data_IF_103573448352
#
_entry.id   IF_103573448352
#
_cell.length_a   1.000
_cell.length_b   1.000
_cell.length_c   1.000
_cell.angle_alpha   90.00
_cell.angle_beta   90.00
_cell.angle_gamma   90.00
#
_symmetry.space_group_name_H-M   'P 1'
#
loop_
_entity.id
_entity.type
_entity.pdbx_description
1 polymer ?
#
# COMPACT_ATOMS: atom_id res chain seq x y z
N UNK A 1 35.87 -51.34 -35.28
CA UNK A 1 35.25 -50.78 -33.86
C UNK A 1 34.82 -49.72 -33.75
N UNK A 2 33.53 -48.80 -33.28
CA UNK A 2 32.56 -47.90 -33.46
C UNK A 2 33.53 -47.44 -32.16
N UNK A 3 34.43 -46.19 -32.09
CA UNK A 3 34.03 -45.41 -30.71
C UNK A 3 33.08 -44.61 -30.21
N UNK A 4 31.92 -44.92 -29.96
CA UNK A 4 30.48 -44.20 -29.15
C UNK A 4 31.07 -42.95 -28.03
N UNK A 5 31.54 -41.57 -28.16
CA UNK A 5 31.68 -40.74 -27.60
C UNK A 5 30.51 -40.10 -27.27
N UNK A 6 30.88 -40.58 -25.64
CA UNK A 6 29.67 -40.19 -24.80
C UNK A 6 29.39 -38.77 -24.43
N UNK A 7 28.89 -37.62 -25.02
CA UNK A 7 28.61 -36.43 -24.71
C UNK A 7 28.00 -36.13 -23.64
N UNK A 8 28.70 -36.20 -22.54
CA UNK A 8 27.99 -35.74 -20.51
C UNK A 8 27.48 -34.22 -21.48
N UNK A 9 26.17 -34.27 -21.30
CA UNK A 9 25.68 -32.18 -21.23
C UNK A 9 25.23 -32.08 -19.89
N UNK A 10 26.46 -31.24 -18.89
CA UNK A 10 26.33 -31.00 -17.92
C UNK A 10 25.76 -29.70 -18.13
N UNK A 11 23.98 -29.74 -17.60
CA UNK A 11 23.01 -28.41 -17.35
C UNK A 11 23.84 -27.98 -16.50
N UNK A 12 24.14 -26.38 -16.65
CA UNK A 12 23.89 -25.19 -15.28
C UNK A 12 22.65 -25.32 -14.90
N UNK A 13 22.36 -26.06 -13.25
CA UNK A 13 21.71 -25.80 -12.76
C UNK A 13 22.06 -24.38 -12.29
N UNK A 14 21.21 -22.99 -12.80
CA UNK A 14 21.14 -22.09 -12.70
C UNK A 14 20.35 -21.73 -11.19
N UNK A 15 20.84 -21.51 -9.78
CA UNK A 15 20.22 -21.51 -9.01
C UNK A 15 19.69 -20.21 -8.79
N UNK A 16 18.53 -19.44 -9.38
CA UNK A 16 17.96 -18.44 -9.36
C UNK A 16 18.27 -17.98 -7.84
N UNK A 17 19.01 -17.48 -7.10
CA UNK A 17 19.30 -16.32 -6.21
C UNK A 17 17.56 -15.64 -6.23
N UNK A 18 16.61 -15.51 -5.79
CA UNK A 18 15.48 -14.80 -5.36
C UNK A 18 15.87 -13.74 -4.80
N UNK A 19 16.83 -12.60 -5.34
CA UNK A 19 17.19 -11.45 -4.64
C UNK A 19 15.38 -10.87 -4.37
N UNK A 20 15.69 -11.27 -2.38
CA UNK A 20 14.62 -10.81 -1.76
C UNK A 20 14.52 -9.11 -2.00
N UNK A 21 13.52 -8.52 -2.99
CA UNK A 21 12.83 -7.70 -3.57
C UNK A 21 13.61 -6.56 -2.53
N UNK A 22 14.09 -5.89 -2.46
CA UNK A 22 14.24 -4.52 -1.03
C UNK A 22 12.83 -3.96 -1.33
N UNK A 23 11.74 -3.99 -0.26
CA UNK A 23 10.98 -3.50 -0.04
C UNK A 23 11.35 -1.86 -0.16
N UNK A 24 10.53 -1.71 -1.65
CA UNK A 24 10.53 -0.26 -2.29
C UNK A 24 9.57 0.69 -0.94
N UNK A 25 9.92 1.65 -0.30
CA UNK A 25 9.09 3.11 0.20
C UNK A 25 8.87 3.17 -1.08
N UNK A 26 7.78 4.16 -1.03
CA UNK A 26 6.95 4.28 -1.85
C UNK A 26 7.61 5.85 -1.86
N UNK A 27 8.69 6.47 -2.55
CA UNK A 27 9.24 8.30 -2.67
C UNK A 27 7.93 8.91 -2.75
N UNK A 28 6.69 8.75 -3.56
CA UNK A 28 5.83 9.51 -3.53
C UNK A 28 4.94 9.32 -2.78
N UNK A 29 4.89 9.12 -1.35
CA UNK A 29 4.05 8.62 -0.33
C UNK A 29 4.41 10.31 0.43
N UNK A 30 3.32 10.67 0.66
CA UNK A 30 2.81 12.14 1.21
C UNK A 30 1.72 11.85 2.45
N UNK A 31 1.43 12.50 3.34
CA UNK A 31 0.28 12.72 4.37
C UNK A 31 0.46 13.63 4.61
N UNK A 32 -0.56 14.07 5.70
CA UNK A 32 -0.97 15.55 6.26
C UNK A 32 -0.51 15.58 7.57
N UNK A 33 0.02 14.73 8.09
CA UNK A 33 0.28 13.77 10.01
C UNK A 33 -1.61 13.93 10.56
N UNK A 34 -1.17 14.01 11.37
CA UNK A 34 -2.31 14.03 12.70
C UNK A 34 -3.25 15.19 12.98
N UNK A 35 -4.35 15.10 12.76
CA UNK A 35 -5.22 15.64 12.84
C UNK A 35 -5.12 16.07 15.10
N UNK A 36 -5.02 17.34 15.39
CA UNK A 36 -4.89 17.49 16.63
C UNK A 36 -6.32 17.14 17.21
N UNK A 37 -5.97 16.22 18.37
CA UNK A 37 -7.79 16.04 19.16
C UNK A 37 -8.53 16.80 19.73
N UNK A 38 -7.89 17.90 19.19
CA UNK A 38 -8.70 19.22 19.85
C UNK A 38 -9.74 19.93 18.62
N UNK A 39 -10.94 19.13 18.36
CA UNK A 39 -11.73 19.27 17.71
C UNK A 39 -13.27 18.31 18.33
N UNK A 40 -13.72 18.01 19.04
CA UNK A 40 -15.49 17.88 19.18
C UNK A 40 -15.59 16.35 18.25
N UNK A 41 -16.68 15.47 18.30
CA UNK A 41 -17.43 14.97 18.00
C UNK A 41 -18.52 16.14 17.81
N UNK A 42 -18.13 16.70 16.43
CA UNK A 42 -19.23 17.30 15.33
C UNK A 42 -19.87 15.85 14.38
N UNK A 43 -21.22 16.27 14.69
CA UNK A 43 -21.99 14.71 13.88
C UNK A 43 -21.54 14.31 12.62
N UNK A 44 -22.57 13.27 12.87
CA UNK A 44 -22.45 11.76 11.76
C UNK A 44 -22.24 12.78 10.05
N UNK A 45 -21.36 13.66 9.70
CA UNK A 45 -21.47 14.05 8.48
C UNK A 45 -20.45 13.03 7.72
N UNK A 46 -20.99 12.76 6.17
CA UNK A 46 -20.41 12.01 5.58
C UNK A 46 -18.81 12.61 5.23
N UNK A 47 -18.44 13.42 5.81
CA UNK A 47 -16.59 14.00 5.24
C UNK A 47 -15.84 13.44 6.52
N UNK A 48 -16.48 12.66 7.39
CA UNK A 48 -15.86 11.83 8.27
C UNK A 48 -15.31 10.29 7.83
N UNK A 49 -15.74 9.61 6.79
CA UNK A 49 -15.44 8.44 6.53
C UNK A 49 -14.62 7.98 5.93
N UNK A 50 -13.48 6.98 6.66
CA UNK A 50 -12.42 7.14 5.66
C UNK A 50 -12.90 6.15 4.61
N UNK A 51 -12.15 6.86 3.25
CA UNK A 51 -12.24 6.66 1.54
C UNK A 51 -10.95 5.87 1.73
N UNK A 52 -10.75 4.76 0.89
CA UNK A 52 -9.42 4.36 -0.33
C UNK A 52 -10.39 4.93 -1.56
N UNK A 53 -9.32 5.96 -1.93
CA UNK A 53 -9.67 6.30 -3.44
C UNK A 53 -8.42 5.66 -4.78
N UNK A 54 -8.88 4.79 -5.46
CA UNK A 54 -7.85 4.60 -6.78
C UNK A 54 -8.25 4.52 -7.96
N UNK A 55 -7.22 5.88 -8.41
CA UNK A 55 -7.62 6.90 -9.50
C UNK A 55 -6.28 6.73 -10.40
N UNK A 56 -6.57 6.00 -11.88
CA UNK A 56 -5.74 6.45 -12.94
C UNK A 56 -5.45 7.58 -12.75
N UNK A 57 -4.31 8.34 -13.05
CA UNK A 57 -3.88 9.39 -13.32
C UNK A 57 -2.16 9.83 -14.06
N UNK A 58 -1.99 10.28 -15.45
CA UNK A 58 -1.28 9.98 -15.72
C UNK A 58 -0.07 8.16 -16.42
N UNK A 59 -1.01 7.71 -16.36
CA UNK A 59 -0.47 6.61 -16.43
C UNK A 59 0.01 6.05 -15.63
N UNK A 60 -0.40 6.57 -14.33
CA UNK A 60 0.05 5.97 -13.28
C UNK A 60 -1.05 5.17 -12.01
N UNK A 61 -0.88 4.91 -11.15
CA UNK A 61 -2.23 4.45 -10.36
C UNK A 61 -2.08 5.37 -9.02
N UNK A 62 -2.45 6.49 -8.52
CA UNK A 62 -2.95 7.03 -7.52
C UNK A 62 -3.38 6.90 -6.90
N UNK A 63 -3.24 6.53 -5.35
CA UNK A 63 -3.75 6.29 -4.59
C UNK A 63 -4.15 6.82 -3.06
N UNK A 64 -5.19 7.47 -2.88
CA UNK A 64 -5.26 8.45 -1.66
C UNK A 64 -6.17 7.51 -0.89
N UNK A 65 -5.88 7.84 0.34
CA UNK A 65 -6.69 7.51 1.43
C UNK A 65 -6.89 8.95 2.14
N UNK A 66 -8.60 8.90 3.00
CA UNK A 66 -8.92 10.17 3.71
C UNK A 66 -9.42 9.61 4.91
N UNK A 67 -8.87 10.22 5.82
CA UNK A 67 -10.07 9.88 7.59
C UNK A 67 -9.41 8.50 7.69
N UNK A 68 -8.03 8.26 7.55
CA UNK A 68 -7.62 7.33 8.30
C UNK A 68 -6.92 7.11 9.76
N UNK A 69 -7.60 6.33 10.50
CA UNK A 69 -7.37 6.13 11.56
C UNK A 69 -5.73 5.18 11.79
N UNK A 70 -4.51 6.01 12.87
CA UNK A 70 -3.63 5.92 12.92
C UNK A 70 -3.01 6.15 14.20
N UNK A 71 -2.11 5.06 14.80
CA UNK A 71 -1.67 5.51 16.09
C UNK A 71 -1.09 6.54 16.17
N UNK A 72 -1.17 7.74 17.15
CA UNK A 72 -0.64 8.80 17.56
C UNK A 72 0.65 9.29 17.56
N UNK A 73 1.78 7.65 17.78
CA UNK A 73 2.81 7.91 17.72
C UNK A 73 3.36 8.57 16.73
N UNK A 74 3.35 8.99 15.75
CA UNK A 74 3.01 9.66 14.89
C UNK A 74 3.31 11.33 15.00
N UNK A 75 2.27 11.69 16.32
CA UNK A 75 3.21 13.02 16.73
C UNK A 75 4.14 13.37 18.03
N UNK A 76 4.38 11.92 18.49
CA UNK A 76 5.90 11.74 18.98
C UNK A 76 7.16 11.04 18.44
N UNK A 77 7.17 11.86 16.94
CA UNK A 77 8.45 11.21 16.09
C UNK A 77 8.26 10.18 15.38
N UNK A 78 7.12 9.54 15.77
CA UNK A 78 7.12 8.11 14.51
C UNK A 78 6.85 8.47 13.42
N UNK A 79 6.82 7.43 12.34
CA UNK A 79 6.82 7.75 10.79
C UNK A 79 5.85 6.94 10.38
N UNK A 80 5.04 7.09 9.20
CA UNK A 80 4.25 6.67 8.38
C UNK A 80 5.10 6.00 7.21
N UNK A 81 5.07 4.44 7.02
CA UNK A 81 5.51 4.40 5.82
C UNK A 81 4.62 3.26 4.94
N UNK A 82 4.51 4.34 3.97
CA UNK A 82 4.16 3.57 2.21
C UNK A 82 5.34 2.41 1.93
N UNK A 83 4.69 0.70 1.72
CA UNK A 83 5.39 0.02 1.13
C UNK A 83 4.43 -0.29 -0.33
N UNK A 84 4.94 -0.45 -1.30
CA UNK A 84 4.12 -0.52 -2.76
C UNK A 84 4.95 -1.55 -3.35
N UNK A 85 4.33 -2.89 -4.06
CA UNK A 85 4.95 -3.44 -5.02
C UNK A 85 3.91 -3.84 -5.62
N UNK A 86 4.62 -4.73 -7.03
CA UNK A 86 3.76 -5.21 -8.05
C UNK A 86 4.38 -6.85 -8.60
N UNK A 87 3.69 -7.61 -8.94
CA UNK A 87 4.34 -8.95 -8.42
C UNK A 87 3.14 -9.59 -9.46
N UNK A 88 3.77 -9.52 -10.71
CA UNK A 88 2.52 -10.41 -11.90
C UNK A 88 1.18 -9.40 -11.62
N UNK A 89 -0.08 -9.34 -11.44
CA UNK A 89 -1.38 -8.54 -11.51
C UNK A 89 -1.48 -8.52 -10.53
N UNK A 90 -0.53 -8.79 -9.14
CA UNK A 90 -0.80 -8.18 -7.57
C UNK A 90 -0.39 -7.18 -7.45
N UNK A 91 -1.04 -5.86 -6.91
CA UNK A 91 -0.22 -4.51 -6.00
C UNK A 91 -0.41 -5.06 -4.57
N UNK A 92 0.43 -5.40 -3.84
CA UNK A 92 0.84 -5.21 -2.91
C UNK A 92 1.33 -4.14 -2.32
N UNK A 93 0.09 -3.70 -1.28
CA UNK A 93 0.47 -1.83 -0.66
C UNK A 93 0.20 -1.96 0.87
N UNK A 94 0.59 -1.63 1.23
CA UNK A 94 1.35 -1.45 2.90
C UNK A 94 1.19 -0.31 3.40
N UNK A 95 0.60 0.29 4.41
CA UNK A 95 0.69 1.54 5.06
C UNK A 95 0.76 0.59 6.38
N UNK A 96 1.49 1.45 7.36
CA UNK A 96 2.15 0.98 8.90
C UNK A 96 2.72 2.10 9.56
N UNK A 97 2.37 2.28 10.56
CA UNK A 97 3.44 3.40 11.56
C UNK A 97 5.06 2.68 12.09
N UNK A 98 5.67 2.88 11.75
CA UNK A 98 7.37 2.64 12.31
C UNK A 98 7.42 3.59 13.72
N UNK A 99 7.63 2.68 14.83
CA UNK A 99 8.29 3.06 16.45
C UNK A 99 9.31 2.97 16.11
N UNK A 100 10.18 4.09 16.61
CA UNK A 100 11.63 4.39 16.67
C UNK A 100 12.04 4.01 18.13
N UNK A 101 12.60 3.34 18.34
CA UNK A 101 13.31 2.93 20.06
C UNK A 101 12.43 3.31 20.77
N UNK A 102 11.33 2.47 21.35
CA UNK A 102 10.51 2.32 22.88
C UNK A 102 9.62 3.49 23.01
N UNK A 103 9.16 4.33 21.68
CA UNK A 103 7.94 5.03 21.93
C UNK A 103 7.01 3.89 21.91
N UNK A 104 5.53 4.65 22.86
CA UNK A 104 4.73 3.57 22.68
C UNK A 104 3.80 5.31 22.95
N UNK A 105 2.32 5.12 22.10
CA UNK A 105 1.56 5.53 22.58
C UNK A 105 -0.14 4.74 22.54
N UNK A 106 -0.90 4.81 23.48
CA UNK A 106 -2.07 3.91 23.47
C UNK A 106 -3.47 5.31 22.91
N UNK A 107 -3.21 5.66 21.93
CA UNK A 107 -4.09 6.97 21.11
C UNK A 107 -3.96 6.66 19.72
N UNK A 108 -5.03 6.81 19.38
CA UNK A 108 -5.40 7.49 17.67
C UNK A 108 -5.37 8.47 17.36
N UNK A 109 -4.99 8.87 16.03
CA UNK A 109 -5.19 10.06 15.48
C UNK A 109 -5.50 9.95 13.56
N UNK A 110 -6.62 10.69 13.73
CA UNK A 110 -7.34 11.00 12.12
C UNK A 110 -6.02 11.53 11.53
N UNK A 111 -5.77 10.79 10.53
CA UNK A 111 -4.84 11.71 9.38
C UNK A 111 -5.62 12.10 8.06
N UNK A 112 -5.82 13.38 7.92
CA UNK A 112 -7.01 14.04 6.84
C UNK A 112 -6.51 13.02 5.52
N UNK A 113 -5.80 12.91 5.18
CA UNK A 113 -4.78 12.32 3.67
C UNK A 113 -4.28 11.77 3.97
N UNK A 114 -3.62 10.70 3.26
CA UNK A 114 -2.47 10.00 2.70
C UNK A 114 -2.56 9.64 0.87
N UNK A 115 -1.31 10.05 0.59
CA UNK A 115 -1.42 9.75 -1.10
C UNK A 115 -0.22 9.52 -1.89
N UNK A 116 -0.20 8.55 -2.29
CA UNK A 116 0.93 8.02 -2.93
C UNK A 116 0.91 6.98 -4.69
N UNK A 117 1.87 6.69 -5.26
CA UNK A 117 1.53 6.30 -6.52
C UNK A 117 2.61 5.37 -6.76
N UNK A 118 1.88 4.44 -7.32
CA UNK A 118 1.91 2.65 -7.54
C UNK A 118 2.17 3.30 -9.39
N UNK A 119 3.64 2.63 -9.88
CA UNK A 119 4.32 2.81 -11.08
C UNK A 119 4.25 1.72 -11.92
N UNK A 120 4.41 2.03 -13.15
CA UNK A 120 4.60 0.70 -14.01
C UNK A 120 3.53 -0.45 -14.03
N UNK A 121 2.26 -0.04 -14.44
CA UNK A 121 1.22 -0.65 -14.44
C UNK A 121 0.88 -0.77 -15.79
N UNK A 122 0.55 -1.78 -16.35
CA UNK A 122 0.22 -1.57 -18.40
C UNK A 122 -1.83 -1.49 -18.52
N UNK A 123 -2.00 -0.41 -18.84
CA UNK A 123 -3.07 -0.15 -19.47
C UNK A 123 -3.60 -1.21 -19.89
N UNK A 124 -5.19 -1.48 -20.11
CA UNK A 124 -5.84 -2.66 -19.88
C UNK A 124 -5.51 -3.87 -19.03
N UNK A 125 -4.59 -3.80 -18.57
CA UNK A 125 -4.36 -5.33 -17.93
C UNK A 125 -5.42 -5.20 -16.54
N UNK A 126 -5.97 -6.59 -16.06
CA UNK A 126 -6.71 -6.46 -15.10
C UNK A 126 -5.21 -6.41 -13.27
N UNK A 127 -5.81 -6.08 -12.84
CA UNK A 127 -5.37 -6.01 -11.47
C UNK A 127 -5.82 -6.47 -10.10
N UNK A 128 -5.07 -6.85 -9.03
CA UNK A 128 -5.50 -7.02 -7.71
C UNK A 128 -4.83 -6.27 -6.89
N UNK A 129 -5.85 -5.12 -6.10
CA UNK A 129 -4.85 -4.34 -5.21
C UNK A 129 -5.42 -4.99 -3.69
N UNK A 130 -3.96 -5.67 -3.36
CA UNK A 130 -3.72 -6.27 -1.71
C UNK A 130 -3.47 -5.04 -0.98
N UNK A 131 -5.11 -5.20 -0.21
CA UNK A 131 -4.13 -3.24 0.64
C UNK A 131 -3.95 -3.95 2.35
N UNK A 132 -3.31 -3.14 2.75
CA UNK A 132 -3.15 -3.20 4.33
C UNK A 132 -3.11 -1.81 5.10
N UNK A 133 -3.59 -1.63 6.03
CA UNK A 133 -3.05 -0.38 6.54
C UNK A 133 -3.80 -0.74 8.15
N UNK A 134 -3.19 -1.05 9.34
CA UNK A 134 -3.27 -1.42 10.90
C UNK A 134 -3.63 -2.83 10.55
N UNK A 135 -4.62 -3.02 9.69
CA UNK A 135 -5.25 -4.40 9.51
C UNK A 135 -5.70 -4.70 7.85
N UNK A 136 -5.91 -5.87 7.65
CA UNK A 136 -5.85 -6.09 5.98
C UNK A 136 -7.09 -6.56 5.69
N UNK A 137 -7.59 -5.31 4.42
CA UNK A 137 -8.97 -5.25 3.63
C UNK A 137 -9.58 -6.31 2.92
N UNK A 138 -10.04 -6.28 2.10
CA UNK A 138 -10.70 -6.92 1.09
C UNK A 138 -10.24 -6.66 -0.18
N UNK A 139 -9.70 -7.74 -1.16
CA UNK A 139 -8.92 -7.20 -2.36
C UNK A 139 -9.62 -6.43 -3.34
N UNK A 140 -9.30 -5.54 -3.68
CA UNK A 140 -9.90 -5.15 -5.03
C UNK A 140 -9.03 -5.29 -6.33
N UNK A 141 -10.26 -6.15 -7.01
CA UNK A 141 -10.17 -6.09 -8.64
C UNK A 141 -10.25 -4.97 -9.39
N UNK A 142 -9.63 -5.17 -10.32
CA UNK A 142 -10.32 -3.51 -11.99
C UNK A 142 -9.25 -4.11 -12.57
N UNK A 143 -9.84 -3.53 -13.72
CA UNK A 143 -8.85 -2.85 -14.98
C UNK A 143 -8.33 -2.05 -15.34
N UNK A 144 -6.88 -1.63 -15.38
CA UNK A 144 -6.19 -0.34 -15.00
C UNK A 144 -6.00 0.43 -16.58
N UNK A 145 -7.08 1.75 -16.32
CA UNK A 145 -7.17 2.38 -17.84
C UNK A 145 -7.66 3.36 -17.29
N UNK A 146 -7.42 4.07 -18.38
CA UNK A 146 -7.56 5.44 -18.23
C UNK A 146 -9.31 6.08 -17.92
N UNK A 147 -9.78 6.66 -17.02
CA UNK A 147 -10.90 6.98 -16.33
C UNK A 147 -11.17 6.43 -15.29
N UNK A 148 -10.32 5.17 -14.71
CA UNK A 148 -10.54 4.32 -13.63
C UNK A 148 -10.41 5.36 -12.90
N UNK A 149 -11.79 5.18 -11.50
CA UNK A 149 -11.41 5.80 -9.92
C UNK A 149 -12.12 4.91 -9.36
N UNK A 150 -12.14 4.11 -8.69
CA UNK A 150 -12.53 3.32 -7.65
C UNK A 150 -12.63 4.13 -6.35
N UNK A 151 -13.77 4.21 -5.77
CA UNK A 151 -13.94 4.68 -4.27
C UNK A 151 -14.86 3.87 -3.52
N UNK A 152 -13.50 3.15 -2.39
CA UNK A 152 -14.16 2.08 -1.56
C UNK A 152 -14.25 2.70 -0.14
N UNK A 153 -14.99 2.59 0.58
CA UNK A 153 -15.42 3.14 2.03
C UNK A 153 -14.62 1.96 2.74
N UNK A 154 -14.50 2.75 3.50
CA UNK A 154 -13.51 1.38 4.84
C UNK A 154 -14.45 1.55 6.35
N UNK A 155 -14.73 0.67 6.60
CA UNK A 155 -15.50 0.48 7.71
C UNK A 155 -14.22 0.67 8.98
N UNK A 156 -14.48 1.41 10.03
CA UNK A 156 -13.91 1.90 11.22
C UNK A 156 -13.84 0.70 11.99
N UNK A 157 -12.21 0.31 12.08
CA UNK A 157 -11.95 -1.13 12.87
C UNK A 157 -12.14 -0.59 14.34
N UNK A 158 -12.81 0.44 14.70
CA UNK A 158 -13.18 0.92 16.11
C UNK A 158 -14.12 0.94 16.26
N UNK A 159 -15.68 0.09 16.59
CA UNK A 159 -16.65 0.40 17.18
C UNK A 159 -16.75 1.67 18.14
N UNK A 160 -17.09 2.42 18.27
CA UNK A 160 -17.62 3.67 19.26
C UNK A 160 -18.21 3.08 20.71
#
# INVERSE_FOLDING_TARGET
MKKILMILLVLPMVAGCTKYDTKLRSKDFTHTGCASAAGTRAGSDDSDKSLLILKYEDGDLRVTRTNAMLNCIITAGGEVICESSVKGNVIHYKVYEYQKDGLTANCMCRVAEMTSVVKGLKEGKEYTFDYYCSHAYEPISFVFKKGLVIIEREEDPWPE
#
